data_IF_673235296951
#
_entry.id   IF_673235296951
#
_cell.length_a   1.000
_cell.length_b   1.000
_cell.length_c   1.000
_cell.angle_alpha   90.00
_cell.angle_beta   90.00
_cell.angle_gamma   90.00
#
_symmetry.space_group_name_H-M   'P 1'
#
loop_
_entity.id
_entity.type
_entity.pdbx_description
1 polymer ?
#
# COMPACT_ATOMS: atom_id res chain seq x y z
N UNK A 1 5.28 25.06 8.24
CA UNK A 1 5.28 23.09 7.37
C UNK A 1 5.65 22.96 6.27
N UNK A 2 6.66 21.79 6.51
CA UNK A 2 7.72 21.53 5.86
C UNK A 2 7.12 20.35 4.96
N UNK A 3 7.23 20.19 3.44
CA UNK A 3 6.30 19.40 2.37
C UNK A 3 6.05 18.14 2.99
N UNK A 4 7.16 17.66 3.35
CA UNK A 4 7.21 16.02 4.24
C UNK A 4 6.35 15.76 5.46
N UNK A 5 5.84 17.03 6.45
CA UNK A 5 5.12 16.44 7.52
C UNK A 5 3.75 16.83 7.04
N UNK A 6 3.40 17.49 5.58
CA UNK A 6 1.40 17.55 4.77
C UNK A 6 1.28 15.86 4.89
N UNK A 7 2.60 15.11 3.96
CA UNK A 7 2.34 13.91 3.49
C UNK A 7 2.00 13.07 4.15
N UNK A 8 3.10 13.33 5.80
CA UNK A 8 2.54 12.37 7.16
C UNK A 8 1.14 12.41 7.26
N UNK A 9 1.41 13.96 7.55
CA UNK A 9 -0.29 14.11 8.40
C UNK A 9 -1.95 13.41 7.61
N UNK A 10 -1.91 13.41 6.27
CA UNK A 10 -2.49 12.73 5.43
C UNK A 10 -2.61 11.44 5.61
N UNK A 11 -1.56 10.70 5.87
CA UNK A 11 -1.47 9.59 5.67
C UNK A 11 -2.38 8.84 6.98
N UNK A 12 -2.42 9.70 8.14
CA UNK A 12 -3.21 9.02 9.34
C UNK A 12 -4.14 8.98 9.34
N UNK A 13 -5.09 9.89 8.23
CA UNK A 13 -6.25 10.57 8.18
C UNK A 13 -7.57 9.52 7.50
N UNK A 14 -7.20 8.11 6.45
CA UNK A 14 -8.04 7.90 5.74
C UNK A 14 -8.50 6.57 6.75
N UNK A 15 -9.76 6.73 6.77
CA UNK A 15 -10.74 5.85 7.62
C UNK A 15 -10.53 4.21 6.73
N UNK A 16 -9.94 3.48 7.32
CA UNK A 16 -9.80 1.74 7.48
C UNK A 16 -11.05 0.95 6.89
N UNK A 17 -11.86 1.79 6.75
CA UNK A 17 -13.42 1.34 6.39
C UNK A 17 -14.23 1.21 4.92
N UNK A 18 -13.36 2.03 3.86
CA UNK A 18 -13.48 1.91 2.71
C UNK A 18 -12.64 1.00 1.83
N UNK A 19 -13.11 0.50 1.32
CA UNK A 19 -12.74 -0.67 -0.16
C UNK A 19 -12.96 -0.16 -1.35
N UNK A 20 -12.00 1.04 -1.32
CA UNK A 20 -11.68 1.64 -2.35
C UNK A 20 -10.32 1.86 -3.53
N UNK A 21 -10.33 1.81 -4.41
CA UNK A 21 -9.28 1.59 -5.16
C UNK A 21 -8.19 2.67 -4.76
N UNK A 22 -8.60 3.85 -3.73
CA UNK A 22 -7.57 4.38 -3.35
C UNK A 22 -6.89 3.92 -2.24
N UNK A 23 -7.86 3.38 -1.22
CA UNK A 23 -7.54 2.63 0.05
C UNK A 23 -6.64 1.44 -0.03
N UNK A 24 -6.87 0.58 -1.04
CA UNK A 24 -6.01 -0.83 -1.76
C UNK A 24 -4.52 0.22 -1.79
N UNK A 25 -4.31 1.48 -2.53
CA UNK A 25 -3.28 1.88 -3.31
C UNK A 25 -2.43 2.70 -1.96
N UNK A 26 -2.87 2.80 -0.96
CA UNK A 26 -2.67 3.10 0.23
C UNK A 26 -1.66 1.56 1.09
N UNK A 27 -2.27 0.97 0.97
CA UNK A 27 -2.15 -0.21 1.37
C UNK A 27 -0.60 -0.98 1.08
N UNK A 28 -0.41 -0.95 -0.15
CA UNK A 28 0.72 -1.36 -1.33
C UNK A 28 1.82 -0.35 -0.87
N UNK A 29 1.43 1.28 -0.87
CA UNK A 29 2.74 1.65 -0.54
C UNK A 29 3.08 1.74 1.24
N UNK A 30 2.26 1.05 1.72
CA UNK A 30 2.59 0.90 3.22
C UNK A 30 3.34 -0.53 3.42
N UNK A 31 3.18 -1.02 2.51
CA UNK A 31 3.53 -2.64 2.47
C UNK A 31 5.17 -2.05 1.44
N UNK A 32 5.27 -1.62 1.00
CA UNK A 32 6.72 -1.37 0.18
C UNK A 32 7.50 -0.67 1.36
N UNK A 33 6.68 0.73 2.19
CA UNK A 33 7.58 1.44 3.07
C UNK A 33 8.33 0.49 3.88
N UNK A 34 7.50 -0.79 4.47
CA UNK A 34 7.62 -1.69 5.47
C UNK A 34 8.93 -2.49 4.82
N UNK A 35 8.67 -2.85 4.02
CA UNK A 35 9.69 -3.68 3.16
C UNK A 35 11.08 -2.92 3.21
N UNK A 36 11.06 -1.69 2.63
CA UNK A 36 12.36 -1.05 2.27
C UNK A 36 12.90 -0.63 4.00
N UNK A 37 12.27 -0.23 5.19
CA UNK A 37 12.35 -0.10 6.29
C UNK A 37 13.25 -1.97 6.84
N UNK A 38 12.46 -2.70 6.88
CA UNK A 38 13.11 -4.33 7.16
C UNK A 38 14.11 -4.57 6.58
N UNK A 39 14.52 -3.70 4.84
CA UNK A 39 15.86 -4.19 4.41
C UNK A 39 16.99 -3.04 4.41
N UNK A 40 16.26 -2.52 5.57
CA UNK A 40 17.79 -1.34 6.12
C UNK A 40 18.28 -2.09 7.32
N UNK A 41 17.88 -2.48 7.69
CA UNK A 41 18.56 -3.23 9.09
C UNK A 41 19.40 -4.44 9.13
N UNK A 42 20.05 -4.25 10.00
CA UNK A 42 21.56 -5.36 10.05
C UNK A 42 20.84 -6.67 10.13
N UNK A 43 19.42 -6.93 10.42
CA UNK A 43 19.72 -8.41 10.16
C UNK A 43 18.16 -8.31 9.53
N UNK A 44 17.47 -8.60 8.67
CA UNK A 44 16.63 -8.53 7.82
C UNK A 44 15.36 -9.43 8.14
N UNK A 45 14.00 -9.34 8.69
CA UNK A 45 13.15 -10.38 8.94
C UNK A 45 12.42 -10.74 7.56
N UNK A 46 13.41 -11.41 6.31
CA UNK A 46 13.18 -12.15 5.08
C UNK A 46 11.61 -12.85 5.10
N UNK A 47 11.09 -13.57 6.10
CA UNK A 47 9.65 -13.54 6.14
C UNK A 47 8.57 -12.43 6.09
N UNK A 48 9.16 -11.04 6.96
CA UNK A 48 7.55 -10.35 6.86
C UNK A 48 7.79 -10.14 5.29
N UNK A 49 9.56 -9.11 4.69
CA UNK A 49 9.17 -9.08 3.84
C UNK A 49 8.75 -9.89 2.60
N UNK A 50 8.81 -11.23 2.61
CA UNK A 50 8.35 -12.26 2.07
C UNK A 50 6.55 -12.05 1.87
N UNK A 51 6.05 -12.01 2.96
CA UNK A 51 4.93 -11.82 3.51
C UNK A 51 4.52 -10.55 2.59
N UNK A 52 4.69 -9.25 2.97
CA UNK A 52 4.59 -8.12 2.57
C UNK A 52 4.19 -7.93 0.93
N UNK A 53 5.29 -8.97 0.33
CA UNK A 53 5.06 -9.10 -0.98
C UNK A 53 4.31 -9.59 -1.71
N UNK A 54 3.69 -10.77 -0.75
CA UNK A 54 2.76 -11.47 -1.19
C UNK A 54 1.19 -10.64 -0.70
N UNK A 55 1.23 -9.46 -0.03
CA UNK A 55 -0.08 -8.82 0.45
C UNK A 55 0.12 -7.94 -0.94
N UNK A 56 0.93 -7.63 -1.47
CA UNK A 56 1.08 -6.31 -2.56
C UNK A 56 0.32 -6.87 -3.85
N UNK A 57 1.21 -8.09 -3.96
CA UNK A 57 0.54 -8.66 -5.59
C UNK A 57 -0.86 -9.38 -5.22
N UNK A 58 -1.62 -9.58 -3.95
CA UNK A 58 -2.82 -9.43 -3.75
C UNK A 58 -4.10 -8.52 -3.81
N UNK A 59 -3.01 -7.36 -3.10
CA UNK A 59 -3.67 -6.03 -3.58
C UNK A 59 -4.03 -5.02 -5.01
N UNK A 60 -2.56 -5.25 -5.89
CA UNK A 60 -2.59 -4.90 -7.69
C UNK A 60 -3.60 -5.88 -8.03
N UNK A 61 -3.56 -7.06 -7.98
CA UNK A 61 -4.75 -7.76 -8.82
C UNK A 61 -6.10 -7.02 -8.54
N UNK A 62 -6.11 -6.89 -7.30
CA UNK A 62 -7.81 -6.31 -6.84
C UNK A 62 -7.94 -4.96 -7.13
N UNK A 63 -6.94 -3.98 -7.33
CA UNK A 63 -7.40 -2.81 -8.13
C UNK A 63 -7.36 -3.31 -10.07
N UNK A 64 -6.34 -4.31 -10.52
CA UNK A 64 -6.53 -4.61 -11.70
C UNK A 64 -7.86 -4.61 -12.19
N UNK A 65 -8.73 -5.77 -11.08
CA UNK A 65 -10.02 -6.12 -11.51
C UNK A 65 -10.70 -4.73 -11.48
N UNK A 66 -10.69 -4.16 -10.28
CA UNK A 66 -12.03 -3.00 -10.26
C UNK A 66 -11.53 -2.36 -11.57
N UNK A 67 -10.46 -1.81 -11.70
CA UNK A 67 -10.27 -0.79 -12.88
C UNK A 67 -10.93 -1.25 -14.44
N UNK A 68 -11.05 -2.78 -14.51
CA UNK A 68 -11.16 -3.55 -15.40
C UNK A 68 -12.79 -2.94 -15.52
N UNK A 69 -13.77 -3.47 -14.56
CA UNK A 69 -14.55 -3.08 -14.31
C UNK A 69 -15.64 -2.14 -14.42
N UNK A 70 -14.85 -0.74 -14.03
CA UNK A 70 -15.00 0.46 -14.45
C UNK A 70 -15.06 0.86 -15.87
N UNK A 71 -14.21 0.61 -16.53
CA UNK A 71 -13.39 0.34 -18.33
C UNK A 71 -14.90 -0.10 -18.73
N UNK A 72 -15.38 -1.45 -18.45
CA UNK A 72 -16.12 -2.02 -19.22
C UNK A 72 -17.54 -1.23 -19.40
N UNK A 73 -18.06 -0.57 -17.92
CA UNK A 73 -19.45 0.23 -17.88
C UNK A 73 -19.62 2.01 -18.74
N UNK A 74 -18.33 1.73 -19.47
CA UNK A 74 -18.22 3.30 -20.50
C UNK A 74 -18.62 2.91 -21.79
#
# INVERSE_FOLDING_TARGET
MNTKEKIIVEIEALPESSLSVESIRYQILRHHQKIADEEKKESPYHNLINYCRKEIMGLEKSIAQAEKRLKRGK
#
